data_IF_865336655076
#
_entry.id   IF_865336655076
#
_cell.length_a   1.000
_cell.length_b   1.000
_cell.length_c   1.000
_cell.angle_alpha   90.00
_cell.angle_beta   90.00
_cell.angle_gamma   90.00
#
_symmetry.space_group_name_H-M   'P 1'
#
loop_
_entity.id
_entity.type
_entity.pdbx_description
1 polymer ?
#
# COMPACT_ATOMS: atom_id res chain seq x y z
N UNK A 1 -12.46 -12.17 -4.69
CA UNK A 1 -12.44 -12.65 -4.04
C UNK A 1 -11.55 -14.19 -3.84
N UNK A 2 -10.38 -14.51 -4.76
CA UNK A 2 -9.48 -15.21 -4.39
C UNK A 2 -9.05 -16.07 -3.57
N UNK A 3 -9.77 -15.53 -1.88
CA UNK A 3 -9.05 -15.70 -0.83
C UNK A 3 -7.33 -15.59 -0.31
N UNK A 4 -6.69 -14.78 -1.36
CA UNK A 4 -5.21 -14.48 -1.49
C UNK A 4 -4.96 -14.31 0.11
N UNK A 5 -5.91 -13.76 1.27
CA UNK A 5 -5.65 -13.23 2.47
C UNK A 5 -4.15 -12.62 2.84
N UNK A 6 -3.95 -12.61 4.44
CA UNK A 6 -3.06 -11.70 4.32
C UNK A 6 -1.59 -12.59 4.42
N UNK A 7 -1.87 -13.82 4.05
CA UNK A 7 -0.70 -15.12 3.82
C UNK A 7 -0.65 -15.07 2.46
N UNK A 8 -1.34 -14.85 1.45
CA UNK A 8 -0.75 -14.19 0.21
C UNK A 8 -0.11 -12.91 0.02
N UNK A 9 -0.75 -12.06 0.60
CA UNK A 9 -0.19 -10.51 0.68
C UNK A 9 1.38 -10.63 1.27
N UNK A 10 1.72 -11.78 2.56
CA UNK A 10 2.68 -12.14 2.62
C UNK A 10 3.59 -12.32 1.81
N UNK A 11 3.30 -13.35 1.05
CA UNK A 11 4.20 -14.39 0.03
C UNK A 11 4.23 -13.56 -1.00
N UNK A 12 3.37 -12.41 -1.44
CA UNK A 12 3.97 -11.18 -2.37
C UNK A 12 4.72 -10.22 -1.96
N UNK A 13 5.06 -10.21 -0.38
CA UNK A 13 6.08 -8.88 -0.11
C UNK A 13 7.60 -10.00 0.04
N UNK A 14 7.81 -11.16 -0.37
CA UNK A 14 8.65 -11.65 -0.82
C UNK A 14 9.60 -10.82 -1.88
N UNK A 15 8.74 -10.41 -3.08
CA UNK A 15 9.07 -9.52 -3.94
C UNK A 15 10.08 -8.54 -4.07
N UNK A 16 10.41 -7.85 -2.77
CA UNK A 16 11.33 -6.76 -1.82
C UNK A 16 12.33 -6.87 -2.24
N UNK A 17 12.51 -8.67 -2.56
CA UNK A 17 14.24 -9.16 -2.69
C UNK A 17 14.43 -9.01 -4.31
N UNK A 18 13.56 -8.53 -5.19
CA UNK A 18 13.76 -8.69 -6.94
C UNK A 18 14.68 -7.85 -6.87
N UNK A 19 15.67 -8.06 -7.41
CA UNK A 19 16.83 -7.22 -8.39
C UNK A 19 16.38 -6.63 -9.51
N UNK A 20 15.68 -6.79 -10.42
CA UNK A 20 15.33 -6.70 -11.86
C UNK A 20 13.58 -6.31 -11.97
N UNK A 21 13.16 -6.26 -10.44
CA UNK A 21 11.49 -6.14 -10.95
C UNK A 21 11.06 -4.26 -10.61
N UNK A 22 11.03 -3.62 -11.84
CA UNK A 22 10.73 -1.97 -12.22
C UNK A 22 9.55 -1.97 -11.68
N UNK A 23 8.04 -2.59 -12.33
CA UNK A 23 7.26 -2.66 -11.97
C UNK A 23 6.49 -3.27 -11.54
N UNK A 24 5.53 -3.24 -10.55
CA UNK A 24 4.53 -4.16 -9.65
C UNK A 24 3.46 -3.51 -9.91
N UNK A 25 2.22 -3.80 -10.19
CA UNK A 25 1.32 -4.15 -9.92
C UNK A 25 0.01 -5.44 -9.24
N UNK A 26 -0.62 -4.85 -8.15
CA UNK A 26 -1.23 -6.10 -7.64
C UNK A 26 -2.88 -5.61 -7.18
N UNK A 27 -3.66 -5.95 -7.93
CA UNK A 27 -4.82 -5.82 -7.40
C UNK A 27 -5.28 -7.09 -7.16
N UNK A 28 -5.47 -6.68 -5.13
CA UNK A 28 -5.93 -7.07 -4.35
C UNK A 28 -7.29 -7.06 -3.71
N UNK A 29 -8.45 -5.85 -4.37
CA UNK A 29 -9.69 -5.85 -4.08
C UNK A 29 -10.32 -6.99 -3.54
N UNK A 30 -10.90 -6.36 -2.47
CA UNK A 30 -11.83 -7.57 -1.73
C UNK A 30 -11.34 -9.47 -1.42
N UNK A 31 -9.98 -9.28 -1.59
CA UNK A 31 -9.29 -10.64 -0.65
C UNK A 31 -9.36 -10.84 0.08
N UNK A 32 -9.53 -10.12 1.56
CA UNK A 32 -9.77 -10.63 2.31
C UNK A 32 -7.94 -9.94 3.57
N UNK A 33 -7.94 -8.88 2.70
CA UNK A 33 -6.34 -8.82 3.19
C UNK A 33 -6.63 -7.98 4.19
N UNK A 34 -6.22 -8.11 5.33
CA UNK A 34 -5.92 -7.06 6.49
C UNK A 34 -5.19 -6.20 7.09
N UNK A 35 -4.76 -5.05 8.00
CA UNK A 35 -3.33 -4.89 8.24
C UNK A 35 -2.16 -5.88 8.47
N UNK A 36 -2.19 -6.73 8.64
CA UNK A 36 -1.20 -7.28 8.45
C UNK A 36 -0.66 -8.15 6.77
N UNK A 37 -1.56 -7.88 6.15
CA UNK A 37 -1.08 -8.48 4.81
C UNK A 37 -0.59 -7.68 3.96
N UNK A 38 -0.97 -6.04 4.32
CA UNK A 38 -0.52 -4.57 3.61
C UNK A 38 0.55 -4.61 4.78
N UNK A 39 0.91 -4.53 5.71
CA UNK A 39 1.91 -4.22 6.14
C UNK A 39 2.79 -4.96 5.53
N UNK A 40 2.82 -6.76 5.35
CA UNK A 40 3.85 -6.99 4.57
C UNK A 40 4.23 -6.46 3.19
N UNK A 41 3.45 -5.95 2.54
CA UNK A 41 3.34 -5.61 1.41
C UNK A 41 3.93 -4.23 1.22
N UNK A 42 4.29 -3.55 2.58
CA UNK A 42 4.62 -2.06 2.82
C UNK A 42 6.26 -2.32 2.62
N UNK A 43 6.89 -3.02 3.31
CA UNK A 43 8.07 -4.14 3.12
C UNK A 43 8.24 -3.70 1.70
N UNK A 44 8.13 -3.29 0.34
CA UNK A 44 8.87 -3.41 -1.11
C UNK A 44 9.42 -1.72 -1.43
N UNK A 45 9.10 -1.54 -0.18
CA UNK A 45 9.83 -0.12 0.05
C UNK A 45 11.77 -0.24 -0.08
N UNK A 46 11.99 -1.62 0.27
CA UNK A 46 13.45 -1.79 0.30
C UNK A 46 13.81 -2.43 -1.00
N UNK A 47 12.63 -2.78 -2.03
CA UNK A 47 13.16 -2.63 -3.46
C UNK A 47 13.77 -2.25 -4.14
N UNK A 48 15.47 -2.47 -4.01
CA UNK A 48 15.94 -1.33 -5.14
C UNK A 48 15.68 -0.98 -6.32
N UNK A 49 15.01 -1.92 -7.27
CA UNK A 49 14.62 -1.96 -9.04
C UNK A 49 13.75 -1.31 -9.20
N UNK A 50 12.60 -1.04 -7.90
CA UNK A 50 11.34 -1.07 -8.50
C UNK A 50 10.71 0.36 -8.11
N UNK A 51 10.46 1.26 -9.19
CA UNK A 51 10.60 2.21 -9.84
C UNK A 51 8.83 2.59 -9.71
N UNK A 52 8.11 1.83 -9.98
CA UNK A 52 6.24 1.89 -10.51
C UNK A 52 5.63 0.78 -9.36
N UNK A 53 4.96 1.00 -8.87
CA UNK A 53 4.18 0.16 -7.58
C UNK A 53 2.60 1.36 -7.86
N UNK A 54 1.63 -0.27 -7.82
CA UNK A 54 -0.11 0.25 -8.32
C UNK A 54 -0.01 -1.32 -7.70
N UNK A 55 -1.05 -0.49 -6.32
CA UNK A 55 -1.49 -1.80 -4.96
C UNK A 55 -3.10 -1.12 -5.08
N UNK A 56 -3.95 -1.89 -5.27
CA UNK A 56 -5.03 -1.91 -5.40
C UNK A 56 -5.45 -2.92 -3.92
N UNK A 57 -6.20 -2.67 -2.93
CA UNK A 57 -6.32 -3.17 -1.51
C UNK A 57 -8.21 -2.96 -0.81
N UNK A 58 -8.64 -2.59 -2.33
CA UNK A 58 -10.11 -1.99 -2.30
C UNK A 58 -11.14 -2.76 -1.48
N UNK A 59 -12.05 -2.92 -0.65
CA UNK A 59 -13.25 -3.35 -0.21
C UNK A 59 -12.52 -4.59 0.48
N UNK A 60 -11.26 -4.45 1.21
CA UNK A 60 -10.59 -5.26 2.68
C UNK A 60 -10.67 -4.51 4.06
N UNK A 61 -9.80 -5.43 4.86
CA UNK A 61 -9.90 -4.56 6.32
C UNK A 61 -8.43 -3.94 6.47
N UNK A 62 -8.29 -3.17 5.39
CA UNK A 62 -6.58 -2.55 6.05
C UNK A 62 -6.97 -1.93 7.53
N UNK A 63 -7.89 -0.82 7.82
CA UNK A 63 -7.43 0.47 8.60
C UNK A 63 -6.47 1.10 8.60
N UNK A 64 -6.36 1.49 10.19
CA UNK A 64 -5.28 2.79 10.14
C UNK A 64 -3.95 2.06 10.67
N UNK A 65 -3.75 0.75 10.94
CA UNK A 65 -2.57 0.03 11.03
C UNK A 65 -1.64 -0.31 9.68
N UNK A 66 -2.40 -0.65 8.45
CA UNK A 66 -2.34 -0.90 7.40
C UNK A 66 -2.17 0.30 6.75
N UNK A 67 -2.78 1.60 6.26
CA UNK A 67 -2.62 2.91 5.73
C UNK A 67 -1.08 3.46 6.33
N UNK A 68 -1.02 3.38 7.55
CA UNK A 68 0.24 3.79 8.38
C UNK A 68 1.48 3.18 7.97
N UNK A 69 1.37 1.41 7.45
CA UNK A 69 2.20 0.58 7.30
C UNK A 69 2.72 1.20 5.79
N UNK A 70 1.66 1.72 5.04
CA UNK A 70 2.09 1.94 3.62
C UNK A 70 2.77 3.30 3.72
N UNK A 71 2.04 3.97 4.67
CA UNK A 71 3.79 5.51 4.79
C UNK A 71 4.87 4.84 4.84
N UNK A 72 5.23 4.05 5.22
CA UNK A 72 6.55 3.32 5.09
C UNK A 72 7.00 3.42 3.60
N UNK A 73 6.04 3.42 2.87
CA UNK A 73 6.45 3.41 1.53
C UNK A 73 7.59 4.65 0.76
N UNK A 74 6.79 5.96 1.28
CA UNK A 74 7.95 6.94 1.11
C UNK A 74 9.44 6.75 1.51
N UNK A 75 9.64 5.58 2.29
CA UNK A 75 11.20 5.68 2.56
C UNK A 75 12.00 4.75 1.10
N UNK A 76 11.51 4.60 0.17
CA UNK A 76 11.83 3.49 -1.19
C UNK A 76 12.42 4.59 -2.07
N UNK A 77 13.20 4.61 -2.28
CA UNK A 77 14.80 5.14 -2.56
C UNK A 77 15.04 5.47 -4.23
N UNK A 78 14.20 4.50 -4.96
CA UNK A 78 14.10 4.38 -6.50
C UNK A 78 12.54 4.31 -6.74
N UNK A 79 11.59 4.40 -6.06
CA UNK A 79 9.78 4.73 -6.83
C UNK A 79 9.16 6.13 -6.77
N UNK A 80 9.33 6.14 -8.27
CA UNK A 80 9.07 6.98 -8.88
C UNK A 80 7.46 7.15 -9.38
N UNK A 81 6.55 6.11 -9.12
CA UNK A 81 5.02 6.24 -9.26
C UNK A 81 4.87 5.07 -8.16
N UNK A 82 3.75 5.87 -7.47
CA UNK A 82 3.00 5.59 -6.58
C UNK A 82 1.28 5.45 -6.80
N UNK A 83 0.81 4.75 -7.09
CA UNK A 83 -0.76 4.36 -6.86
C UNK A 83 -1.28 3.29 -5.63
N UNK A 84 -1.72 4.09 -4.55
CA UNK A 84 -2.32 3.31 -3.62
C UNK A 84 -4.36 3.54 -4.09
N UNK A 85 -5.01 2.00 -4.13
CA UNK A 85 -6.22 2.37 -3.79
C UNK A 85 -6.54 1.58 -2.40
N UNK A 86 -7.36 2.55 -1.43
CA UNK A 86 -7.81 1.77 -0.23
C UNK A 86 -9.06 2.13 -0.15
N UNK A 87 -9.68 1.97 -0.98
CA UNK A 87 -11.24 2.48 -0.99
C UNK A 87 -12.22 1.33 -0.20
N UNK A 88 -13.06 1.66 0.49
CA UNK A 88 -13.75 0.84 1.74
C UNK A 88 -13.00 -0.47 2.45
N UNK A 89 -12.06 0.71 3.25
CA UNK A 89 -11.32 -0.25 4.24
C UNK A 89 -10.73 -0.10 5.65
N UNK A 90 -12.21 0.89 6.15
CA UNK A 90 -12.16 0.98 7.86
C UNK A 90 -11.06 1.97 7.92
N UNK A 91 -10.31 2.60 6.54
CA UNK A 91 -9.07 3.73 7.42
C UNK A 91 -9.69 4.88 8.11
N UNK A 92 -9.04 5.53 9.20
CA UNK A 92 -9.87 6.50 9.83
C UNK A 92 -8.92 7.96 9.25
N UNK A 93 -9.15 9.06 10.13
CA UNK A 93 -8.37 9.93 10.04
C UNK A 93 -6.56 10.08 10.56
N UNK A 94 -6.32 8.74 11.17
CA UNK A 94 -5.08 8.75 11.48
C UNK A 94 -4.14 8.14 10.95
N UNK A 95 -4.90 6.86 10.30
CA UNK A 95 -4.53 6.25 8.38
C UNK A 95 -4.36 7.35 7.42
N UNK A 96 -5.29 8.10 7.02
CA UNK A 96 -4.87 9.52 5.86
C UNK A 96 -3.61 10.47 6.26
N UNK A 97 -3.38 10.54 7.63
CA UNK A 97 -2.87 11.60 8.02
C UNK A 97 -1.23 10.74 7.84
N UNK A 98 -1.21 9.58 8.04
CA UNK A 98 -0.24 8.64 7.92
C UNK A 98 0.45 8.78 6.59
N UNK A 99 -0.69 8.67 5.68
CA UNK A 99 -0.96 8.49 3.92
C UNK A 99 -0.16 9.69 3.01
N UNK A 100 -0.89 10.72 3.92
CA UNK A 100 0.02 12.01 3.46
C UNK A 100 1.14 12.63 3.88
N UNK A 101 2.17 11.42 4.26
CA UNK A 101 3.45 11.57 4.79
C UNK A 101 4.16 11.23 2.73
N UNK A 102 3.44 10.47 2.34
CA UNK A 102 3.91 10.09 1.37
C UNK A 102 4.30 11.11 0.29
N UNK A 103 4.20 12.37 0.17
CA UNK A 103 4.59 13.63 -0.44
C UNK A 103 5.40 13.93 0.22
N UNK A 104 6.36 13.25 0.97
CA UNK A 104 7.91 13.28 1.73
C UNK A 104 8.88 12.80 0.86
N UNK A 105 8.23 11.39 -0.10
CA UNK A 105 9.12 10.83 -0.46
C UNK A 105 10.25 11.26 -1.63
N UNK A 106 11.11 11.32 -1.42
CA UNK A 106 12.15 12.14 -2.54
C UNK A 106 12.59 11.76 -3.96
N UNK A 107 12.00 10.64 -4.09
CA UNK A 107 12.03 9.63 -5.43
C UNK A 107 11.08 10.20 -6.49
N UNK A 108 9.74 10.16 -5.69
CA UNK A 108 8.39 10.12 -5.65
C UNK A 108 7.93 11.58 -6.90
N UNK A 109 7.89 10.86 -8.40
CA UNK A 109 7.30 11.93 -9.26
C UNK A 109 5.58 12.31 -9.33
N UNK A 110 4.86 10.84 -9.10
CA UNK A 110 3.57 10.72 -9.25
C UNK A 110 2.92 9.82 -7.93
N UNK A 111 2.04 10.23 -7.25
CA UNK A 111 0.91 10.09 -6.06
C UNK A 111 -0.58 10.20 -6.77
N UNK A 112 -0.57 8.69 -6.91
CA UNK A 112 -2.14 8.62 -6.64
C UNK A 112 -2.80 7.92 -5.74
N UNK A 113 -3.70 8.48 -4.70
CA UNK A 113 -4.42 8.12 -3.11
C UNK A 113 -5.84 8.08 -3.33
N UNK A 114 -6.11 6.96 -3.57
CA UNK A 114 -8.02 6.69 -3.66
C UNK A 114 -8.29 6.34 -2.03
N UNK A 115 -9.18 6.76 -1.24
CA UNK A 115 -9.34 6.46 -0.30
C UNK A 115 -10.80 6.70 0.27
N UNK A 116 -11.67 6.68 -0.82
CA UNK A 116 -13.24 6.35 -0.74
C UNK A 116 -13.63 5.95 0.19
N UNK A 117 -15.34 6.09 0.50
CA UNK A 117 -15.91 4.81 1.65
C UNK A 117 -15.45 4.66 2.84
N UNK A 118 -14.37 5.04 2.97
CA UNK A 118 -13.80 5.63 4.45
C UNK A 118 -14.15 6.05 5.59
N UNK A 119 -13.64 6.13 6.68
CA UNK A 119 -13.83 6.82 8.48
C UNK A 119 -13.63 8.19 8.07
N UNK A 120 -12.97 9.37 6.72
CA UNK A 120 -11.95 9.47 6.72
C UNK A 120 -13.04 10.69 6.97
N UNK A 121 -13.61 11.08 7.79
CA UNK A 121 -14.41 12.32 8.14
C UNK A 121 -15.92 12.26 9.63
N UNK A 122 -15.40 11.37 10.09
CA UNK A 122 -15.78 11.25 11.54
C UNK A 122 -14.93 11.57 12.48
N UNK A 123 -15.48 12.59 12.99
CA UNK A 123 -14.91 13.37 14.29
C UNK A 123 -15.86 13.22 15.44
#
# INVERSE_FOLDING_TARGET
SNAVGDAGAQALATLREATTLQTLSLDLGSNSVGAPGVQALATLNGCNALCALSLTVDSNAVGDAGAQALATLREATTLQTLSLDLGSNSVGAPGVQALATLNGCNALCALSLTVDSNAVGDA
#
